data_IF_346794366171
#
_entry.id   IF_346794366171
#
_cell.length_a   1.000
_cell.length_b   1.000
_cell.length_c   1.000
_cell.angle_alpha   90.00
_cell.angle_beta   90.00
_cell.angle_gamma   90.00
#
_symmetry.space_group_name_H-M   'P 1'
#
loop_
_entity.id
_entity.type
_entity.pdbx_description
1 polymer ?
#
# COMPACT_ATOMS: atom_id res chain seq x y z
N UNK A 1 2.44 -14.34 -26.22
CA UNK A 1 3.16 -14.53 -25.34
C UNK A 1 4.83 -13.50 -24.90
N UNK A 2 5.04 -13.33 -26.27
CA UNK A 2 6.39 -12.70 -26.14
C UNK A 2 6.30 -10.98 -25.14
N UNK A 3 5.04 -10.18 -25.50
CA UNK A 3 4.80 -9.12 -25.05
C UNK A 3 4.68 -9.38 -23.41
N UNK A 4 3.64 -10.48 -22.59
CA UNK A 4 3.80 -10.56 -21.51
C UNK A 4 5.52 -10.96 -20.76
N UNK A 5 6.34 -11.39 -21.32
CA UNK A 5 7.77 -12.02 -21.14
C UNK A 5 8.35 -10.25 -20.97
N UNK A 6 8.20 -9.83 -22.12
CA UNK A 6 9.21 -8.20 -22.03
C UNK A 6 8.34 -7.11 -21.20
N UNK A 7 6.91 -7.15 -20.68
CA UNK A 7 6.60 -6.25 -19.43
C UNK A 7 6.70 -7.13 -17.87
N UNK A 8 7.36 -8.22 -17.80
CA UNK A 8 7.47 -8.98 -16.72
C UNK A 8 8.83 -8.69 -16.52
N UNK A 9 9.81 -8.44 -17.53
CA UNK A 9 11.20 -8.20 -17.34
C UNK A 9 11.38 -6.95 -17.29
N UNK A 10 10.59 -6.11 -18.30
CA UNK A 10 10.67 -4.50 -17.89
C UNK A 10 10.19 -3.89 -16.39
N UNK A 11 9.32 -4.58 -15.93
CA UNK A 11 8.53 -4.26 -14.55
C UNK A 11 9.66 -4.87 -13.85
N UNK A 12 9.98 -5.90 -13.35
CA UNK A 12 11.06 -6.23 -12.51
C UNK A 12 12.60 -5.66 -12.40
N UNK A 13 12.83 -5.11 -13.49
CA UNK A 13 14.42 -4.32 -14.07
C UNK A 13 13.63 -2.85 -13.25
N UNK A 14 12.73 -2.45 -13.71
CA UNK A 14 12.37 -1.02 -12.78
C UNK A 14 12.35 -1.08 -11.68
N UNK A 15 11.44 -2.57 -10.91
CA UNK A 15 11.32 -2.34 -9.55
C UNK A 15 12.31 -2.50 -8.92
N UNK A 16 13.79 -3.39 -9.03
CA UNK A 16 15.02 -3.41 -8.73
C UNK A 16 16.00 -2.36 -8.72
N UNK A 17 15.75 -1.37 -9.85
CA UNK A 17 16.23 -0.55 -10.15
C UNK A 17 16.07 0.64 -9.15
N UNK A 18 14.85 0.79 -8.84
CA UNK A 18 14.65 1.95 -7.72
C UNK A 18 14.77 1.40 -6.46
N UNK A 19 14.51 0.15 -6.07
CA UNK A 19 15.05 -0.55 -5.11
C UNK A 19 16.37 -0.22 -4.97
N UNK A 20 17.38 -0.80 -5.78
CA UNK A 20 18.71 -0.34 -5.28
C UNK A 20 18.95 1.32 -5.27
N UNK A 21 18.56 1.61 -5.75
CA UNK A 21 18.78 3.44 -5.91
C UNK A 21 18.17 3.92 -4.69
N UNK A 22 16.89 3.48 -3.86
CA UNK A 22 16.35 3.44 -2.49
C UNK A 22 16.27 5.46 -2.66
N UNK A 23 16.33 5.60 -0.91
CA UNK A 23 15.26 6.90 -0.15
C UNK A 23 14.27 7.33 -1.47
N UNK A 24 14.13 8.65 -1.75
CA UNK A 24 13.24 8.67 -2.52
C UNK A 24 12.57 8.05 -3.98
N UNK A 25 13.41 7.49 -4.49
CA UNK A 25 13.40 7.06 -5.53
C UNK A 25 12.24 5.39 -5.54
N UNK A 26 12.86 4.96 -4.54
CA UNK A 26 11.82 3.79 -3.72
C UNK A 26 10.43 3.95 -3.08
N UNK A 27 10.82 5.34 -2.29
CA UNK A 27 9.18 5.74 -1.79
C UNK A 27 8.21 6.08 -2.94
N UNK A 28 8.41 6.87 -3.80
CA UNK A 28 7.84 6.92 -5.20
C UNK A 28 7.31 5.61 -6.03
N UNK A 29 7.74 5.04 -5.90
CA UNK A 29 7.26 3.35 -6.36
C UNK A 29 6.42 2.82 -5.28
N UNK A 30 7.05 2.91 -4.12
CA UNK A 30 6.08 2.14 -3.06
C UNK A 30 4.64 3.06 -3.38
N UNK A 31 4.78 4.57 -3.27
CA UNK A 31 3.38 5.10 -3.40
C UNK A 31 2.34 4.60 -4.63
N UNK A 32 3.19 4.29 -5.67
CA UNK A 32 2.59 4.56 -6.97
C UNK A 32 2.00 3.00 -6.41
N UNK A 33 2.54 1.47 -5.79
CA UNK A 33 2.31 0.28 -5.85
C UNK A 33 1.13 0.65 -4.54
N UNK A 34 0.85 1.14 -3.60
CA UNK A 34 0.20 1.66 -2.91
C UNK A 34 -1.43 1.94 -3.80
N UNK A 35 -1.15 3.16 -4.43
CA UNK A 35 -1.95 3.24 -5.50
C UNK A 35 -3.03 2.04 -6.23
N UNK A 36 -1.92 1.88 -7.26
CA UNK A 36 -2.05 0.18 -7.94
C UNK A 36 -3.24 -0.81 -6.73
N UNK A 37 -2.31 -1.18 -5.82
CA UNK A 37 -2.79 -1.68 -5.03
C UNK A 37 -4.67 -1.90 -4.25
N UNK A 38 -4.68 -0.79 -3.90
CA UNK A 38 -5.79 -0.28 -3.77
C UNK A 38 -7.25 0.36 -4.66
N UNK A 39 -6.78 0.73 -6.04
CA UNK A 39 -7.43 0.78 -6.97
C UNK A 39 -7.56 -1.09 -7.37
N UNK A 40 -6.98 -2.14 -7.18
CA UNK A 40 -7.12 -3.33 -7.69
C UNK A 40 -8.24 -4.35 -6.49
N UNK A 41 -7.81 -3.35 -5.47
CA UNK A 41 -9.02 -4.07 -4.20
C UNK A 41 -10.18 -3.75 -4.39
N UNK A 42 -10.57 -2.25 -4.54
CA UNK A 42 -11.51 -1.41 -4.80
C UNK A 42 -12.12 -2.15 -6.00
N UNK A 43 -12.06 -2.44 -7.62
CA UNK A 43 -12.59 -3.28 -8.49
C UNK A 43 -12.93 -4.71 -7.66
N UNK A 44 -12.08 -4.87 -6.72
CA UNK A 44 -12.55 -6.80 -6.13
C UNK A 44 -14.13 -6.17 -5.71
N UNK A 45 -14.06 -4.67 -4.68
CA UNK A 45 -15.37 -4.95 -4.47
C UNK A 45 -16.53 -3.82 -4.88
N UNK A 46 -16.25 -3.76 -6.10
CA UNK A 46 -17.25 -2.55 -6.84
C UNK A 46 -16.92 -1.03 -6.42
N UNK A 47 -15.90 -0.79 -5.67
CA UNK A 47 -16.56 0.53 -4.84
C UNK A 47 -15.03 0.99 -6.01
N UNK A 48 -15.45 2.59 -5.83
CA UNK A 48 -14.47 3.30 -6.87
C UNK A 48 -13.61 3.84 -5.52
N UNK A 49 -12.69 4.07 -6.82
CA UNK A 49 -11.19 4.99 -5.92
C UNK A 49 -11.55 6.80 -6.11
N UNK A 50 -12.49 7.00 -6.56
CA UNK A 50 -12.73 8.50 -6.63
C UNK A 50 -13.67 8.23 -5.99
N UNK A 51 -14.77 7.28 -5.06
CA UNK A 51 -15.36 8.14 -3.83
C UNK A 51 -14.62 8.58 -3.04
N UNK A 52 -15.90 9.27 -1.56
CA UNK A 52 -15.18 10.05 -1.04
C UNK A 52 -14.19 8.68 -0.18
N UNK A 53 -15.10 7.91 0.09
CA UNK A 53 -14.24 6.77 0.80
C UNK A 53 -12.80 5.97 0.31
N UNK A 54 -12.60 5.48 -1.36
CA UNK A 54 -11.80 5.58 -1.91
C UNK A 54 -10.58 6.57 -1.77
N UNK A 55 -11.34 7.60 -1.86
CA UNK A 55 -10.15 9.03 -1.65
C UNK A 55 -9.58 8.46 -0.27
N UNK A 56 -9.94 8.85 0.75
CA UNK A 56 -9.90 8.89 1.87
C UNK A 56 -9.21 7.27 2.59
N UNK A 57 -9.49 6.19 2.15
CA UNK A 57 -8.77 4.98 2.44
C UNK A 57 -7.51 5.12 1.74
N UNK A 58 -7.49 5.46 0.21
CA UNK A 58 -6.37 5.21 -0.48
C UNK A 58 -5.22 6.49 0.56
N UNK A 59 -5.66 7.71 1.08
CA UNK A 59 -4.94 8.60 1.67
C UNK A 59 -4.43 8.11 2.86
N UNK A 60 -5.19 7.33 3.95
CA UNK A 60 -5.02 6.86 4.84
C UNK A 60 -3.74 5.38 4.44
N UNK A 61 -3.89 4.90 3.72
CA UNK A 61 -2.83 3.96 3.11
C UNK A 61 -1.48 4.10 2.82
N UNK A 62 -1.49 5.70 1.93
CA UNK A 62 -0.11 6.54 1.80
C UNK A 62 0.05 7.39 2.94
N UNK A 63 -0.66 7.30 3.79
CA UNK A 63 0.35 8.06 5.23
C UNK A 63 0.77 6.70 6.10
N UNK A 64 0.04 5.74 5.99
CA UNK A 64 0.73 4.56 7.27
C UNK A 64 2.20 4.31 6.16
N UNK A 65 1.99 3.86 5.31
CA UNK A 65 3.11 2.83 3.93
C UNK A 65 4.60 4.06 4.21
N UNK A 66 4.16 5.42 3.50
CA UNK A 66 4.64 6.40 4.07
C UNK A 66 5.30 7.28 5.02
N UNK A 67 6.85 7.50 5.11
CA UNK A 67 6.70 8.76 6.59
C UNK A 67 6.44 10.31 6.23
N UNK A 68 5.00 10.08 5.29
CA UNK A 68 4.99 11.73 4.55
C UNK A 68 4.65 12.60 6.34
N UNK A 69 4.38 11.93 7.37
CA UNK A 69 4.14 12.89 8.37
C UNK A 69 5.52 13.35 9.09
N UNK A 70 6.99 12.08 8.77
CA UNK A 70 8.01 13.02 9.35
C UNK A 70 8.55 13.73 8.21
N UNK A 71 8.10 13.98 6.72
CA UNK A 71 8.70 14.98 5.78
C UNK A 71 8.14 16.09 5.97
N UNK A 72 6.46 16.43 6.12
CA UNK A 72 5.53 17.54 5.92
C UNK A 72 5.25 18.18 7.28
N UNK A 73 5.35 17.06 8.24
CA UNK A 73 4.94 17.32 9.71
C UNK A 73 6.09 17.44 10.96
N UNK A 74 6.97 17.28 10.67
CA UNK A 74 8.02 16.87 11.53
C UNK A 74 7.58 15.50 12.76
N UNK A 75 7.16 15.03 12.47
CA UNK A 75 6.14 14.33 13.32
C UNK A 75 6.67 12.51 13.19
N UNK A 76 7.00 11.40 14.15
CA UNK A 76 8.10 10.39 14.14
C UNK A 76 7.17 9.54 13.48
N UNK A 77 7.25 7.97 14.38
CA UNK A 77 6.41 6.78 13.25
C UNK A 77 5.51 6.95 13.74
N UNK A 78 4.59 7.25 14.81
CA UNK A 78 3.19 7.41 15.98
C UNK A 78 3.08 9.00 14.68
N UNK A 79 3.40 9.79 14.15
CA UNK A 79 2.47 10.65 13.10
C UNK A 79 2.22 10.15 12.03
N UNK A 80 2.29 8.69 11.78
CA UNK A 80 2.16 8.46 10.49
C UNK A 80 0.83 7.83 10.23
N UNK A 81 0.90 6.96 12.01
CA UNK A 81 -0.18 6.35 12.63
C UNK A 81 -1.25 6.52 12.90
N UNK A 82 -1.16 8.62 13.17
CA UNK A 82 -2.21 9.52 13.90
C UNK A 82 -2.59 9.65 12.19
N UNK A 83 -1.86 9.85 11.91
CA UNK A 83 -2.43 10.95 10.26
C UNK A 83 -3.45 9.66 9.65
N UNK A 84 -3.20 8.16 9.88
CA UNK A 84 -4.11 7.27 9.03
C UNK A 84 -5.42 6.96 10.34
N UNK A 85 -5.00 7.00 11.39
CA UNK A 85 -6.32 7.58 12.20
C UNK A 85 -7.28 8.74 12.24
N UNK A 86 -6.50 10.02 11.67
CA UNK A 86 -7.37 10.77 10.82
C UNK A 86 -8.56 10.53 9.97
N UNK A 87 -7.60 9.75 8.76
CA UNK A 87 -8.68 9.28 7.92
C UNK A 87 -9.39 8.59 8.19
N UNK A 88 -9.23 7.78 9.46
CA UNK A 88 -10.29 6.99 10.05
C UNK A 88 -11.65 7.64 10.47
N UNK A 89 -11.26 8.43 11.51
CA UNK A 89 -12.09 9.32 12.14
C UNK A 89 -12.97 10.06 10.94
N UNK A 90 -12.29 10.74 9.99
CA UNK A 90 -13.07 11.23 8.92
C UNK A 90 -14.38 10.24 8.17
N UNK A 91 -13.97 9.31 8.22
CA UNK A 91 -14.88 7.89 7.47
C UNK A 91 -16.07 7.82 8.49
N UNK A 92 -15.65 7.46 10.15
CA UNK A 92 -16.66 7.27 10.60
C UNK A 92 -17.33 8.25 11.45
N UNK A 93 -17.16 9.95 10.74
CA UNK A 93 -17.82 11.38 10.71
C UNK A 93 -18.79 11.29 9.84
N UNK A 94 -18.02 11.07 8.57
CA UNK A 94 -18.74 10.56 7.51
C UNK A 94 -20.60 9.92 7.71
N UNK A 95 -20.08 8.92 8.07
CA UNK A 95 -21.51 7.97 8.46
C UNK A 95 -22.06 8.88 9.51
N UNK A 96 -21.85 9.29 10.35
CA UNK A 96 -23.05 10.12 11.46
C UNK A 96 -23.61 11.32 10.39
N UNK A 97 -23.00 12.26 9.58
CA UNK A 97 -23.88 13.10 9.03
C UNK A 97 -24.34 12.62 7.66
N UNK A 98 -24.05 11.34 7.56
CA UNK A 98 -24.98 10.27 6.26
C UNK A 98 -26.47 10.36 6.40
N UNK A 99 -27.06 10.29 7.77
CA UNK A 99 -28.06 10.19 8.12
C UNK A 99 -28.54 8.38 7.86
N UNK A 100 -27.72 7.58 7.97
CA UNK A 100 -28.23 6.52 7.75
C UNK A 100 -27.84 5.61 6.63
N UNK A 101 -27.43 6.50 5.47
CA UNK A 101 -27.05 6.06 4.10
C UNK A 101 -25.55 4.99 4.22
N UNK A 102 -24.68 5.45 4.95
CA UNK A 102 -23.93 4.86 5.33
C UNK A 102 -23.52 4.14 6.33
N UNK A 103 -23.03 3.02 6.46
CA UNK A 103 -23.02 1.63 7.61
C UNK A 103 -21.41 1.40 8.30
N UNK A 104 -21.33 0.99 9.01
CA UNK A 104 -19.91 0.78 9.60
C UNK A 104 -19.78 -0.39 8.94
N UNK A 105 -20.37 -1.57 7.97
CA UNK A 105 -20.17 -2.59 7.17
C UNK A 105 -19.31 -1.79 5.73
N UNK A 106 -19.77 -0.75 5.69
CA UNK A 106 -19.17 0.42 4.22
C UNK A 106 -18.31 0.93 4.55
N UNK A 107 -17.60 1.29 5.71
CA UNK A 107 -16.28 1.45 5.82
C UNK A 107 -15.48 0.33 6.09
N UNK A 108 -15.78 -0.80 6.53
CA UNK A 108 -15.20 -1.90 7.29
C UNK A 108 -14.01 -2.76 5.88
N UNK A 109 -14.62 -2.08 4.87
CA UNK A 109 -13.91 -2.77 3.37
C UNK A 109 -12.51 -1.97 3.19
N UNK A 110 -12.90 -0.90 3.01
CA UNK A 110 -12.32 0.55 2.77
C UNK A 110 -11.33 0.64 3.57
N UNK A 111 -11.18 0.64 5.25
CA UNK A 111 -10.58 0.64 6.36
C UNK A 111 -9.52 -0.57 6.32
N UNK A 112 -10.20 -1.65 6.64
CA UNK A 112 -8.97 -3.15 6.28
C UNK A 112 -8.33 -2.93 5.08
N UNK A 113 -8.50 -2.55 3.63
CA UNK A 113 -7.89 -2.32 2.67
C UNK A 113 -7.00 -1.55 2.63
N UNK A 114 -6.44 -0.22 3.23
CA UNK A 114 -6.21 0.42 3.78
C UNK A 114 -5.05 0.02 4.81
N UNK A 115 -5.40 -0.35 5.91
CA UNK A 115 -4.46 -0.76 7.05
C UNK A 115 -3.35 -2.22 5.93
N UNK A 116 -4.02 -3.12 5.69
CA UNK A 116 -3.90 -4.16 5.06
C UNK A 116 -2.75 -3.75 3.93
N UNK A 117 -2.72 -3.15 3.46
CA UNK A 117 -1.56 -2.44 2.36
C UNK A 117 -0.74 -1.46 2.59
N UNK A 118 -1.76 -0.17 3.45
CA UNK A 118 -0.55 0.25 4.25
C UNK A 118 0.85 -0.56 4.80
N UNK A 119 -0.03 -1.37 6.06
CA UNK A 119 1.06 -2.04 6.34
C UNK A 119 2.23 -2.55 6.25
N UNK A 120 1.49 -3.34 4.94
CA UNK A 120 2.26 -4.08 4.07
C UNK A 120 3.93 -3.47 3.07
N UNK A 121 3.33 -2.70 2.65
CA UNK A 121 4.15 -1.57 1.74
C UNK A 121 5.60 -1.08 2.58
N UNK A 122 4.74 0.10 3.79
CA UNK A 122 5.37 0.18 5.26
C UNK A 122 6.99 -0.70 5.31
N UNK A 123 5.97 -2.05 5.60
CA UNK A 123 7.03 -3.67 6.13
C UNK A 123 8.39 -3.10 4.61
N UNK A 124 8.06 -3.17 3.86
CA UNK A 124 9.11 -3.15 2.70
C UNK A 124 10.33 -1.96 2.46
N UNK A 125 9.56 -1.14 3.02
CA UNK A 125 10.65 0.56 3.51
C UNK A 125 11.19 -0.48 4.08
N UNK A 126 10.72 -0.02 5.57
CA UNK A 126 11.60 -0.54 6.91
C UNK A 126 13.01 -1.55 6.29
N UNK A 127 12.44 -2.65 5.95
CA UNK A 127 13.56 -3.67 5.24
C UNK A 127 14.33 -3.00 4.28
N UNK A 128 13.76 -1.78 3.27
CA UNK A 128 15.16 -1.61 2.50
C UNK A 128 15.65 -0.50 3.29
N UNK A 129 15.06 -0.01 4.52
CA UNK A 129 16.38 1.19 5.40
C UNK A 129 17.01 0.26 6.30
N UNK A 130 16.56 -0.84 6.41
CA UNK A 130 16.99 -1.92 7.41
C UNK A 130 18.83 -2.78 6.92
N UNK A 131 18.59 -3.05 5.54
CA UNK A 131 19.80 -3.44 4.44
C UNK A 131 19.11 -3.94 3.32
N UNK A 132 20.21 -3.88 2.26
CA UNK A 132 19.16 -4.92 1.14
C UNK A 132 19.32 -6.45 1.04
N UNK A 133 19.85 -6.64 1.94
CA UNK A 133 20.08 -7.76 1.88
C UNK A 133 18.70 -8.60 2.70
N UNK A 134 17.75 -7.52 3.32
CA UNK A 134 16.60 -8.01 3.69
C UNK A 134 15.72 -8.12 3.06
N UNK A 135 15.66 -6.87 2.18
CA UNK A 135 14.88 -6.74 1.10
C UNK A 135 15.10 -8.07 0.10
N UNK A 136 15.92 -8.21 -0.16
CA UNK A 136 16.14 -9.64 -1.07
C UNK A 136 15.69 -11.04 -0.51
N UNK A 137 16.36 -11.11 0.91
CA UNK A 137 16.05 -12.19 1.59
C UNK A 137 14.15 -12.34 1.27
N UNK A 138 13.47 -11.09 1.79
CA UNK A 138 11.96 -10.86 1.58
C UNK A 138 11.58 -11.48 0.41
N UNK A 139 11.96 -10.89 -0.54
CA UNK A 139 11.98 -11.07 -2.11
C UNK A 139 11.83 -12.71 -2.37
N UNK A 140 12.80 -13.04 -1.99
CA UNK A 140 13.18 -14.89 -2.08
C UNK A 140 12.11 -15.31 -1.53
N UNK A 141 12.23 -14.80 -0.46
CA UNK A 141 11.03 -15.99 0.08
C UNK A 141 9.50 -16.26 -0.38
N UNK A 142 9.04 -15.29 -0.50
CA UNK A 142 7.74 -15.35 -1.57
C UNK A 142 8.31 -15.84 -2.57
N UNK A 143 9.35 -15.36 -3.66
CA UNK A 143 9.33 -15.67 -4.93
C UNK A 143 9.44 -17.49 -4.80
N UNK A 144 10.38 -17.80 -4.24
CA UNK A 144 10.38 -19.50 -3.82
C UNK A 144 9.34 -20.10 -3.47
N UNK A 145 9.09 -19.16 -2.51
CA UNK A 145 7.42 -20.42 -1.84
C UNK A 145 6.12 -20.42 -3.05
N UNK A 146 6.48 -19.49 -3.95
CA UNK A 146 5.50 -19.03 -5.25
C UNK A 146 5.66 -20.28 -6.59
N UNK A 147 7.03 -20.33 -6.35
CA UNK A 147 7.44 -21.59 -7.31
C UNK A 147 7.35 -22.89 -6.76
N UNK A 148 8.03 -23.15 -5.65
CA UNK A 148 8.08 -24.35 -4.99
C UNK A 148 6.63 -24.99 -4.77
N UNK A 149 5.41 -24.24 -4.20
CA UNK A 149 3.90 -23.94 -4.53
C UNK A 149 3.28 -24.80 -6.05
N UNK A 150 3.96 -23.85 -6.78
CA UNK A 150 3.28 -24.54 -8.18
C UNK A 150 3.89 -26.06 -8.99
N UNK A 151 5.23 -26.10 -8.30
CA UNK A 151 5.64 -27.85 -9.08
C UNK A 151 5.28 -29.10 -7.66
N UNK A 152 4.79 -28.38 -6.56
CA UNK A 152 5.03 -29.63 -5.91
C UNK A 152 3.39 -29.84 -5.36
N UNK A 153 2.64 -28.69 -5.64
CA UNK A 153 1.18 -28.83 -4.96
C UNK A 153 0.01 -28.81 -6.47
#
# INVERSE_FOLDING_TARGET
MIKRIITAIIGGAVFIGLMLAGGAYFQILIALLVIIAMNELFKMHKLQLMSFEGILSTMAALFLALPIGKYFFGMDVEGSTLLFMLCLFGMLTAMVFSKGSYSFEDIGFPFLSAFYVGIGFQSLLLARESGLAVVFLALFIVWSTDIGAYFVG
#
